data_IF_097289019701
#
_entry.id   IF_097289019701
#
_cell.length_a   1.000
_cell.length_b   1.000
_cell.length_c   1.000
_cell.angle_alpha   90.00
_cell.angle_beta   90.00
_cell.angle_gamma   90.00
#
_symmetry.space_group_name_H-M   'P 1'
#
loop_
_entity.id
_entity.type
_entity.pdbx_description
1 polymer ?
#
# COMPACT_ATOMS: atom_id res chain seq x y z
N UNK A 1 -12.54 -53.12 18.11
CA UNK A 1 -11.86 -52.29 18.98
C UNK A 1 -12.57 -50.85 18.53
N UNK A 2 -12.98 -50.27 19.98
CA UNK A 2 -13.64 -49.23 20.34
C UNK A 2 -12.57 -48.13 20.20
N UNK A 3 -12.46 -47.48 19.03
CA UNK A 3 -11.69 -46.06 18.46
C UNK A 3 -11.87 -45.26 20.17
N UNK A 4 -10.43 -45.01 19.97
CA UNK A 4 -10.56 -43.97 21.17
C UNK A 4 -10.81 -42.81 20.77
N UNK A 5 -11.88 -42.04 21.54
CA UNK A 5 -12.40 -41.08 21.49
C UNK A 5 -11.78 -39.47 21.31
N UNK A 6 -11.18 -39.10 20.18
CA UNK A 6 -10.37 -38.05 20.16
C UNK A 6 -10.90 -36.48 20.89
N UNK A 7 -11.06 -36.32 22.15
CA UNK A 7 -11.11 -34.89 22.43
C UNK A 7 -10.74 -33.45 22.34
N UNK A 8 -11.59 -32.22 21.74
CA UNK A 8 -10.81 -31.24 21.54
C UNK A 8 -11.45 -30.10 21.94
N UNK A 9 -10.99 -29.50 21.77
CA UNK A 9 -11.43 -27.66 22.30
C UNK A 9 -10.62 -26.68 21.14
N UNK A 10 -11.56 -25.74 20.99
CA UNK A 10 -11.62 -24.58 20.50
C UNK A 10 -11.54 -23.40 20.58
N UNK A 11 -10.70 -22.83 20.99
CA UNK A 11 -10.62 -21.21 21.59
C UNK A 11 -10.36 -20.11 20.75
N UNK A 12 -10.89 -18.93 21.12
CA UNK A 12 -11.16 -17.44 20.52
C UNK A 12 -10.63 -16.89 21.28
N UNK A 13 -9.00 -15.99 20.82
CA UNK A 13 -8.95 -14.51 21.42
C UNK A 13 -9.18 -13.63 20.19
N UNK A 14 -8.20 -12.61 20.14
CA UNK A 14 -8.28 -11.10 19.42
C UNK A 14 -8.70 -11.85 18.16
N UNK A 15 -9.70 -11.63 17.16
CA UNK A 15 -10.19 -11.91 16.00
C UNK A 15 -11.18 -11.23 15.16
N UNK A 16 -12.18 -11.80 14.23
CA UNK A 16 -13.21 -11.51 13.57
C UNK A 16 -13.86 -12.91 13.47
N UNK A 17 -13.18 -14.28 14.06
CA UNK A 17 -13.92 -15.08 13.93
C UNK A 17 -14.14 -16.25 13.54
N UNK A 18 -13.90 -14.97 12.49
CA UNK A 18 -14.09 -15.87 11.13
C UNK A 18 -13.53 -17.47 10.53
N UNK A 19 -12.59 -17.86 10.93
CA UNK A 19 -12.25 -19.33 11.03
C UNK A 19 -13.08 -20.40 12.08
N UNK A 20 -13.78 -20.05 13.21
CA UNK A 20 -14.94 -20.71 13.73
C UNK A 20 -16.16 -20.41 12.82
N UNK A 21 -16.26 -19.27 12.10
CA UNK A 21 -17.87 -19.40 11.28
C UNK A 21 -17.68 -20.40 10.22
N UNK A 22 -16.10 -20.64 10.04
CA UNK A 22 -15.88 -21.89 8.75
C UNK A 22 -16.37 -23.19 9.37
N UNK A 23 -15.80 -23.62 10.63
CA UNK A 23 -16.92 -24.62 11.02
C UNK A 23 -17.80 -25.01 11.16
N UNK A 24 -18.68 -23.98 11.66
CA UNK A 24 -20.34 -23.64 11.75
C UNK A 24 -20.94 -24.10 10.35
N UNK A 25 -19.98 -23.57 9.24
CA UNK A 25 -20.48 -23.95 8.22
C UNK A 25 -20.17 -25.26 7.19
N UNK A 26 -19.62 -26.08 8.02
CA UNK A 26 -19.60 -27.23 7.81
C UNK A 26 -20.81 -28.27 8.19
N UNK A 27 -22.01 -27.56 8.89
CA UNK A 27 -23.11 -27.97 9.21
C UNK A 27 -23.56 -29.92 9.80
N UNK A 28 -23.60 -30.24 8.38
CA UNK A 28 -23.89 -31.62 8.59
C UNK A 28 -22.67 -32.78 8.40
N UNK A 29 -21.76 -32.44 7.35
CA UNK A 29 -20.27 -32.39 7.94
C UNK A 29 -19.63 -32.86 8.42
N UNK A 30 -19.40 -32.00 9.76
CA UNK A 30 -18.96 -31.63 11.22
C UNK A 30 -19.46 -33.10 11.61
N UNK A 31 -20.88 -32.99 11.87
CA UNK A 31 -21.40 -34.01 12.28
C UNK A 31 -21.24 -35.34 12.47
N UNK A 32 -21.10 -35.64 10.83
CA UNK A 32 -20.74 -37.18 10.17
C UNK A 32 -19.55 -37.11 10.68
N UNK A 33 -18.42 -35.95 10.34
CA UNK A 33 -16.95 -36.63 10.93
C UNK A 33 -16.79 -36.95 12.23
N UNK A 34 -17.54 -36.56 13.10
CA UNK A 34 -17.49 -36.62 14.91
C UNK A 34 -17.50 -38.24 15.20
N UNK A 35 -18.69 -38.72 14.37
CA UNK A 35 -19.70 -40.01 14.25
C UNK A 35 -18.64 -40.73 13.63
N UNK A 36 -17.85 -40.78 12.29
CA UNK A 36 -17.24 -41.61 11.90
C UNK A 36 -16.04 -42.06 12.46
N UNK A 37 -15.13 -41.00 12.84
CA UNK A 37 -13.98 -40.46 13.57
C UNK A 37 -14.08 -40.65 14.99
N UNK A 38 -15.23 -40.83 16.10
CA UNK A 38 -15.10 -40.63 17.19
C UNK A 38 -14.61 -39.19 18.14
N UNK A 39 -14.90 -38.40 17.11
CA UNK A 39 -14.09 -36.98 18.12
C UNK A 39 -15.30 -36.37 18.87
N UNK A 40 -14.78 -36.10 19.70
CA UNK A 40 -15.70 -35.30 20.88
C UNK A 40 -15.38 -33.68 21.12
N UNK A 41 -16.31 -32.78 20.62
CA UNK A 41 -16.04 -31.42 20.61
C UNK A 41 -16.72 -31.09 22.22
N UNK A 42 -15.68 -30.74 23.17
CA UNK A 42 -15.87 -30.40 24.33
C UNK A 42 -16.22 -29.00 24.50
N UNK A 43 -15.38 -28.29 23.86
CA UNK A 43 -15.49 -26.45 24.05
C UNK A 43 -15.23 -26.17 22.33
N UNK A 44 -16.24 -25.25 22.27
CA UNK A 44 -16.70 -24.81 20.97
C UNK A 44 -18.04 -23.85 21.30
N UNK A 45 -18.09 -22.21 21.53
CA UNK A 45 -19.28 -21.87 21.98
C UNK A 45 -19.80 -21.44 20.87
N UNK A 46 -19.90 -21.44 19.31
CA UNK A 46 -20.59 -21.23 18.92
C UNK A 46 -21.47 -22.26 17.60
N UNK A 47 -20.50 -23.65 18.01
CA UNK A 47 -21.41 -24.73 18.31
C UNK A 47 -22.33 -25.27 19.33
N UNK A 48 -22.68 -24.63 20.55
CA UNK A 48 -23.15 -24.82 21.78
C UNK A 48 -22.10 -25.71 23.26
N UNK A 49 -21.06 -26.20 22.34
CA UNK A 49 -19.79 -26.50 23.25
C UNK A 49 -19.52 -26.14 24.58
N UNK A 50 -19.86 -26.12 25.76
CA UNK A 50 -19.36 -25.09 26.66
C UNK A 50 -18.25 -26.23 27.95
N UNK A 51 -18.67 -27.60 27.74
CA UNK A 51 -17.73 -28.37 28.53
C UNK A 51 -16.29 -28.17 28.75
N UNK A 52 -15.92 -27.46 29.69
CA UNK A 52 -14.14 -27.61 29.93
C UNK A 52 -13.62 -28.90 30.28
N UNK A 53 -12.87 -29.55 29.29
CA UNK A 53 -11.95 -30.86 30.35
C UNK A 53 -10.25 -30.48 31.05
N UNK A 54 -10.60 -31.31 31.95
CA UNK A 54 -8.79 -31.18 32.25
C UNK A 54 -7.77 -31.59 31.64
N UNK A 55 -8.09 -32.07 30.56
CA UNK A 55 -6.89 -32.75 29.56
C UNK A 55 -8.04 -32.80 28.07
N UNK A 56 -7.00 -32.24 27.16
CA UNK A 56 -7.89 -32.43 25.47
C UNK A 56 -6.57 -32.82 24.67
N UNK A 57 -6.82 -33.70 24.01
CA UNK A 57 -5.76 -34.48 23.36
C UNK A 57 -6.00 -33.94 22.26
N UNK A 58 -6.38 -32.77 21.43
CA UNK A 58 -6.35 -31.03 20.42
C UNK A 58 -6.89 -30.23 21.17
N UNK A 59 -6.14 -28.80 21.30
CA UNK A 59 -6.13 -27.48 21.00
C UNK A 59 -6.40 -26.69 19.78
N UNK A 60 -7.18 -26.47 19.49
CA UNK A 60 -7.64 -25.33 18.72
C UNK A 60 -7.68 -24.18 18.80
N UNK A 61 -6.71 -22.88 18.68
CA UNK A 61 -6.80 -21.68 18.75
C UNK A 61 -6.91 -20.43 17.55
N UNK A 62 -7.82 -19.84 17.41
CA UNK A 62 -8.07 -18.84 16.68
C UNK A 62 -7.74 -17.59 17.18
N UNK A 63 -7.76 -16.73 16.44
CA UNK A 63 -7.07 -15.13 16.70
C UNK A 63 -5.50 -14.91 17.60
N UNK A 64 -5.16 -13.89 17.19
CA UNK A 64 -3.86 -12.98 18.15
C UNK A 64 -4.11 -13.18 19.74
N UNK A 65 -3.44 -13.60 19.98
CA UNK A 65 -2.99 -12.64 22.06
C UNK A 65 -3.14 -11.25 22.19
N UNK A 66 -4.52 -10.54 22.46
CA UNK A 66 -4.35 -9.23 23.04
C UNK A 66 -4.45 -8.79 24.14
N UNK A 67 -4.96 -9.68 24.93
CA UNK A 67 -4.61 -9.23 26.65
C UNK A 67 -3.91 -9.94 27.68
N UNK A 68 -3.01 -9.86 28.73
CA UNK A 68 -3.09 -10.65 29.68
C UNK A 68 -3.53 -11.84 29.86
N UNK A 69 -5.08 -11.76 30.38
CA UNK A 69 -5.85 -12.90 30.40
C UNK A 69 -6.15 -14.49 29.22
N UNK A 70 -5.84 -13.44 28.35
CA UNK A 70 -5.69 -14.75 27.40
C UNK A 70 -4.28 -15.10 27.25
N UNK A 71 -3.23 -14.76 27.63
CA UNK A 71 -1.99 -14.91 27.78
C UNK A 71 -1.95 -16.14 28.32
N UNK A 72 -2.72 -15.94 30.32
CA UNK A 72 -2.44 -16.76 31.09
C UNK A 72 -3.76 -17.64 30.30
N UNK A 73 -4.68 -18.05 29.73
CA UNK A 73 -5.64 -19.33 29.52
C UNK A 73 -4.78 -20.08 28.14
N UNK A 74 -3.73 -18.96 27.39
CA UNK A 74 -3.37 -19.65 26.00
C UNK A 74 -2.01 -20.63 27.08
N UNK A 75 -1.20 -20.23 27.89
CA UNK A 75 -0.35 -20.99 29.01
C UNK A 75 -1.49 -22.24 29.65
N UNK A 76 -2.42 -21.94 29.95
CA UNK A 76 -3.48 -23.39 30.63
C UNK A 76 -3.44 -24.08 29.84
N UNK A 77 -3.81 -23.88 28.28
CA UNK A 77 -4.22 -24.41 27.16
C UNK A 77 -3.43 -25.45 27.07
N UNK A 78 -2.03 -24.90 27.10
CA UNK A 78 -1.01 -25.73 26.46
C UNK A 78 -0.68 -26.78 27.13
N UNK A 79 -0.41 -26.82 28.71
CA UNK A 79 -0.20 -27.22 29.77
C UNK A 79 -0.87 -28.47 30.02
N UNK A 80 -2.56 -28.52 29.46
CA UNK A 80 -3.23 -29.61 29.27
C UNK A 80 -4.09 -30.24 27.91
N UNK A 81 -3.29 -29.82 26.92
CA UNK A 81 -3.22 -30.33 25.42
C UNK A 81 -2.11 -31.32 24.68
N UNK A 82 -2.16 -32.43 24.52
CA UNK A 82 -1.13 -32.94 23.83
C UNK A 82 -0.89 -32.64 22.55
N UNK A 83 -1.88 -31.73 22.01
CA UNK A 83 -1.12 -31.38 20.71
C UNK A 83 -1.98 -29.52 20.18
N UNK A 84 -1.22 -28.52 20.56
CA UNK A 84 -1.96 -27.35 20.37
C UNK A 84 -1.63 -26.99 18.20
N UNK A 85 -2.67 -26.54 18.32
CA UNK A 85 -3.31 -26.24 16.80
C UNK A 85 -3.51 -24.79 16.59
N UNK A 86 -2.65 -24.01 15.92
CA UNK A 86 -2.84 -22.28 15.72
C UNK A 86 -3.99 -22.46 14.80
N UNK A 87 -4.96 -22.16 14.28
CA UNK A 87 -6.28 -21.88 13.71
C UNK A 87 -6.58 -20.62 13.24
N UNK A 88 -6.15 -20.45 11.43
CA UNK A 88 -5.59 -19.37 11.25
C UNK A 88 -4.86 -18.49 10.99
N UNK A 89 -4.57 -17.50 10.19
CA UNK A 89 -3.72 -16.96 10.04
C UNK A 89 -3.52 -15.86 11.26
N UNK A 90 -4.43 -15.20 11.84
CA UNK A 90 -4.25 -14.52 13.02
C UNK A 90 -3.42 -15.27 14.28
N UNK A 91 -3.73 -16.25 14.49
CA UNK A 91 -3.26 -17.17 15.39
C UNK A 91 -1.54 -17.62 14.99
N UNK A 92 -1.30 -17.76 13.90
CA UNK A 92 -0.21 -18.61 13.56
C UNK A 92 0.87 -16.70 13.65
N UNK A 93 0.33 -15.91 12.98
CA UNK A 93 1.41 -14.86 12.28
C UNK A 93 0.85 -13.54 12.96
N UNK A 94 -0.08 -13.61 13.78
CA UNK A 94 -0.10 -12.38 14.24
C UNK A 94 -1.91 -11.78 13.65
N UNK A 95 -1.80 -11.58 12.48
CA UNK A 95 -2.82 -11.49 11.54
C UNK A 95 -3.23 -9.94 10.98
N UNK A 96 -4.53 -9.49 10.72
CA UNK A 96 -4.45 -8.43 11.18
C UNK A 96 -4.60 -7.61 12.55
N UNK A 97 -4.91 -8.41 13.69
CA UNK A 97 -5.01 -7.86 14.98
C UNK A 97 -3.53 -7.07 15.32
N UNK A 98 -2.05 -7.94 14.72
CA UNK A 98 -0.56 -7.38 14.91
C UNK A 98 -0.80 -6.32 13.46
N UNK A 99 -1.49 -5.83 13.14
CA UNK A 99 -1.22 -4.70 12.32
C UNK A 99 -1.36 -3.45 12.93
N UNK A 100 -1.95 -3.19 13.72
CA UNK A 100 -2.67 -2.28 15.35
C UNK A 100 -1.14 -1.44 15.02
N UNK A 101 -0.91 -0.33 15.39
CA UNK A 101 0.19 0.24 16.07
C UNK A 101 -0.29 0.02 17.14
N UNK A 102 0.94 0.76 18.10
CA UNK A 102 0.85 0.94 19.57
C UNK A 102 -0.31 1.38 20.08
N UNK A 103 -1.44 1.56 20.46
CA UNK A 103 -2.05 2.12 21.05
C UNK A 103 -1.93 3.16 22.87
N UNK A 104 -1.66 4.33 21.74
CA UNK A 104 -1.48 5.64 22.67
C UNK A 104 -1.51 5.59 24.50
N UNK A 105 -0.97 5.41 25.16
CA UNK A 105 -1.00 5.01 26.60
C UNK A 105 -2.17 5.75 27.38
N UNK A 106 -2.10 6.70 26.88
CA UNK A 106 -3.40 7.83 27.27
C UNK A 106 -4.94 6.83 27.08
N UNK A 107 -5.18 6.42 25.43
CA UNK A 107 -6.25 5.60 25.44
C UNK A 107 -6.15 3.84 26.35
N UNK A 108 -5.09 3.57 26.56
CA UNK A 108 -5.01 2.57 27.25
C UNK A 108 -5.36 2.76 28.92
N UNK A 109 -4.69 3.78 29.88
CA UNK A 109 -5.49 4.15 31.00
C UNK A 109 -6.64 4.40 30.68
N UNK A 110 -7.38 5.08 29.80
CA UNK A 110 -9.04 5.23 29.88
C UNK A 110 -9.59 3.49 29.74
N UNK A 111 -9.19 2.80 29.15
CA UNK A 111 -9.40 1.45 28.77
C UNK A 111 -9.22 0.69 29.81
N UNK A 112 -8.12 0.97 30.77
CA UNK A 112 -7.64 -0.02 31.95
C UNK A 112 -8.24 0.47 33.09
N UNK A 113 -8.85 2.10 33.27
CA UNK A 113 -9.57 2.25 35.08
C UNK A 113 -10.63 1.44 35.23
N UNK A 114 -11.50 0.14 34.51
CA UNK A 114 -12.45 -0.48 34.35
C UNK A 114 -11.56 -2.08 35.50
N UNK A 115 -10.35 -2.29 35.05
CA UNK A 115 -9.26 -3.20 36.00
C UNK A 115 -9.42 -4.78 35.06
N UNK A 116 -10.89 -4.43 33.90
CA UNK A 116 -11.15 -6.42 33.83
C UNK A 116 -10.26 -6.52 32.39
N UNK A 117 -9.35 -5.58 32.03
CA UNK A 117 -8.81 -6.13 30.80
C UNK A 117 -7.30 -5.23 30.98
N UNK A 118 -5.91 -5.83 31.21
CA UNK A 118 -5.06 -5.64 30.82
C UNK A 118 -4.25 -6.03 29.16
N UNK A 119 -3.97 -4.77 28.31
CA UNK A 119 -3.95 -5.39 26.59
C UNK A 119 -2.25 -5.60 26.62
N UNK A 120 -2.04 -5.90 25.56
CA UNK A 120 -0.91 -6.52 25.25
C UNK A 120 -0.64 -5.71 23.69
N UNK A 121 0.21 -6.04 23.44
CA UNK A 121 0.44 -5.63 21.58
C UNK A 121 -0.19 -6.82 21.27
N UNK A 122 -1.19 -7.15 20.45
CA UNK A 122 -1.24 -7.50 19.78
C UNK A 122 -0.26 -8.90 18.99
N UNK A 123 -0.10 -10.35 19.24
CA UNK A 123 1.03 -11.18 19.21
C UNK A 123 0.20 -12.47 18.47
N UNK A 124 0.70 -13.15 17.65
CA UNK A 124 0.27 -14.64 17.43
C UNK A 124 0.86 -15.50 19.05
N UNK A 125 0.22 -16.61 18.62
CA UNK A 125 0.20 -17.44 20.43
C UNK A 125 1.84 -18.37 20.22
N UNK A 126 1.86 -18.51 18.97
CA UNK A 126 3.57 -18.91 18.72
C UNK A 126 4.60 -18.29 19.52
N UNK A 127 4.33 -16.75 19.71
CA UNK A 127 5.14 -16.07 20.61
C UNK A 127 5.11 -16.33 22.37
N UNK A 128 4.70 -16.94 22.65
CA UNK A 128 4.31 -17.36 24.23
C UNK A 128 4.04 -18.81 24.38
N UNK A 129 3.62 -19.43 23.47
CA UNK A 129 3.78 -21.10 23.76
C UNK A 129 4.01 -21.91 22.89
N UNK A 130 5.13 -23.13 23.05
CA UNK A 130 5.19 -23.80 21.76
C UNK A 130 3.63 -24.37 20.92
N UNK A 131 3.95 -24.07 19.82
CA UNK A 131 2.09 -24.31 18.85
C UNK A 131 2.96 -26.24 17.82
N UNK A 132 2.20 -26.74 18.28
CA UNK A 132 2.55 -28.32 17.51
C UNK A 132 2.38 -28.20 16.39
N UNK A 133 1.19 -27.28 15.43
CA UNK A 133 0.75 -27.86 14.25
C UNK A 133 -0.16 -26.15 14.13
N UNK A 134 -0.42 -25.86 12.55
CA UNK A 134 -1.12 -24.90 12.34
C UNK A 134 -1.94 -24.69 10.81
N UNK A 135 -2.65 -24.12 10.76
CA UNK A 135 -3.91 -24.00 9.53
C UNK A 135 -3.88 -22.86 9.04
N UNK A 136 -3.18 -22.53 7.70
CA UNK A 136 -3.36 -21.10 7.89
C UNK A 136 -4.34 -20.76 6.90
N UNK A 137 -4.71 -19.20 6.36
CA UNK A 137 -6.23 -18.79 6.49
C UNK A 137 -7.05 -17.87 7.21
N UNK A 138 -7.66 -17.10 6.05
CA UNK A 138 -7.85 -15.87 6.56
C UNK A 138 -9.72 -15.79 6.09
N UNK A 139 -10.44 -16.55 6.51
CA UNK A 139 -10.86 -17.79 7.34
C UNK A 139 -9.81 -18.69 6.41
N UNK A 140 -9.92 -19.91 7.69
CA UNK A 140 -9.20 -21.11 6.85
C UNK A 140 -9.84 -22.03 6.18
N UNK A 141 -9.15 -23.19 5.34
CA UNK A 141 -9.72 -23.86 4.35
C UNK A 141 -10.84 -25.14 5.31
N UNK A 142 -12.21 -24.84 4.67
CA UNK A 142 -13.25 -26.06 5.65
C UNK A 142 -12.42 -27.78 5.13
N UNK A 143 -12.01 -28.00 3.89
CA UNK A 143 -11.46 -29.28 3.67
C UNK A 143 -10.04 -29.74 3.72
N UNK A 144 -9.48 -28.90 4.24
CA UNK A 144 -8.42 -28.86 5.25
C UNK A 144 -8.29 -29.13 6.41
N UNK A 145 -9.02 -28.41 7.03
CA UNK A 145 -10.00 -28.23 8.61
C UNK A 145 -10.38 -29.96 8.64
N UNK A 146 -11.06 -30.33 7.97
CA UNK A 146 -11.87 -31.55 7.82
C UNK A 146 -10.56 -32.95 7.65
N UNK A 147 -9.55 -32.55 6.63
CA UNK A 147 -8.22 -33.37 6.47
C UNK A 147 -7.11 -33.33 7.68
N UNK A 148 -6.97 -32.44 8.48
CA UNK A 148 -6.26 -32.15 9.21
C UNK A 148 -6.92 -33.30 10.83
N UNK A 149 -8.37 -32.69 10.66
CA UNK A 149 -8.91 -33.29 11.74
C UNK A 149 -9.21 -35.00 11.81
N UNK A 150 -9.31 -35.52 10.93
CA UNK A 150 -9.31 -36.85 9.96
C UNK A 150 -8.02 -37.58 10.56
N UNK A 151 -7.40 -36.54 10.19
CA UNK A 151 -5.94 -37.52 10.85
C UNK A 151 -5.21 -37.30 12.20
N UNK A 152 -5.98 -36.26 12.70
CA UNK A 152 -5.44 -36.56 14.03
C UNK A 152 -6.60 -37.71 14.85
N UNK A 153 -7.54 -37.53 14.43
CA UNK A 153 -8.44 -38.67 15.24
C UNK A 153 -7.85 -40.14 14.82
N UNK A 154 -6.81 -40.27 13.82
CA UNK A 154 -6.21 -41.62 13.66
C UNK A 154 -5.22 -41.38 13.86
N UNK A 155 -4.81 -40.60 14.89
CA UNK A 155 -3.15 -40.52 15.25
C UNK A 155 -2.19 -40.37 14.20
N UNK A 156 -2.34 -40.07 13.33
CA UNK A 156 -1.58 -39.86 12.19
C UNK A 156 -0.97 -38.64 12.21
N UNK A 157 0.36 -38.34 12.22
CA UNK A 157 1.15 -36.80 11.75
C UNK A 157 0.55 -36.64 10.58
N UNK A 158 0.10 -35.26 10.63
CA UNK A 158 0.04 -34.29 9.37
C UNK A 158 1.27 -33.41 9.04
N UNK A 159 1.67 -33.75 7.69
CA UNK A 159 3.13 -33.27 7.20
C UNK A 159 2.37 -31.59 7.26
N UNK A 160 3.29 -30.90 7.78
CA UNK A 160 3.50 -29.56 7.82
C UNK A 160 4.30 -28.81 6.65
N UNK A 161 4.21 -27.79 5.90
CA UNK A 161 4.86 -27.42 4.72
C UNK A 161 5.01 -27.55 3.78
N UNK A 162 3.71 -29.09 3.63
CA UNK A 162 3.91 -28.82 1.93
C UNK A 162 2.25 -27.81 1.49
N UNK A 163 3.04 -26.96 1.15
CA UNK A 163 1.91 -25.74 0.68
C UNK A 163 1.10 -27.43 -0.12
N UNK A 164 -0.10 -26.95 0.45
CA UNK A 164 -1.27 -27.12 -0.35
C UNK A 164 -2.33 -26.35 -0.27
N UNK A 165 -1.54 -24.70 -0.13
CA UNK A 165 -1.90 -23.80 -0.74
C UNK A 165 -1.68 -23.74 -2.18
N UNK A 166 -2.81 -24.23 -3.19
CA UNK A 166 -3.04 -22.81 -3.74
C UNK A 166 -3.91 -21.18 -3.09
N UNK A 167 -2.93 -20.44 -2.84
CA UNK A 167 -3.90 -19.24 -2.81
C UNK A 167 -5.27 -19.52 -4.09
N UNK A 168 -6.53 -20.10 -3.25
CA UNK A 168 -7.71 -20.14 -4.55
C UNK A 168 -8.17 -18.77 -4.21
N UNK A 169 -7.60 -17.51 -5.55
CA UNK A 169 -8.30 -16.59 -5.78
C UNK A 169 -9.31 -17.30 -7.09
N UNK A 170 -10.56 -17.40 -6.93
CA UNK A 170 -11.48 -17.64 -7.72
C UNK A 170 -11.48 -17.17 -8.72
N UNK A 171 -11.63 -16.03 -8.40
CA UNK A 171 -11.37 -14.49 -9.10
C UNK A 171 -10.27 -13.48 -9.20
N UNK A 172 -9.51 -13.53 -10.53
CA UNK A 172 -8.36 -12.89 -10.64
C UNK A 172 -9.11 -11.48 -11.68
N UNK A 173 -8.89 -10.59 -11.58
CA UNK A 173 -9.13 -9.47 -12.26
C UNK A 173 -7.66 -8.67 -12.50
N UNK A 174 -7.45 -8.93 -14.13
CA UNK A 174 -6.58 -8.04 -14.98
C UNK A 174 -7.09 -6.68 -15.72
N UNK A 175 -6.72 -5.76 -15.62
CA UNK A 175 -6.84 -4.38 -15.94
C UNK A 175 -5.54 -4.02 -16.37
N UNK A 176 -5.69 -3.71 -18.24
CA UNK A 176 -4.94 -3.11 -18.93
C UNK A 176 -5.22 -1.78 -19.25
N UNK A 177 -4.37 -0.84 -18.66
CA UNK A 177 -4.66 0.82 -18.76
C UNK A 177 -3.57 1.19 -20.29
N UNK A 178 -3.82 2.24 -20.42
CA UNK A 178 -2.95 3.43 -21.29
C UNK A 178 -1.68 3.27 -20.07
N UNK A 179 -2.23 3.44 -19.42
CA UNK A 179 -0.63 4.26 -18.25
C UNK A 179 -0.62 2.91 -17.03
N UNK A 180 -1.67 3.00 -16.80
CA UNK A 180 -1.65 2.37 -15.28
C UNK A 180 -2.12 0.78 -15.82
N UNK A 181 -2.28 -0.07 -15.26
CA UNK A 181 -2.09 -1.46 -14.94
C UNK A 181 -2.45 -2.52 -13.38
N UNK A 182 -3.78 -3.22 -13.61
CA UNK A 182 -3.43 -4.02 -12.10
C UNK A 182 -3.39 -5.77 -13.03
N UNK A 183 -2.59 -6.43 -12.19
CA UNK A 183 -2.02 -7.41 -12.07
C UNK A 183 -2.58 -8.12 -10.89
N UNK A 184 -4.10 -8.52 -11.03
CA UNK A 184 -4.66 -9.18 -10.49
C UNK A 184 -4.02 -10.89 -9.44
N UNK A 185 -2.53 -11.45 -10.46
CA UNK A 185 -2.30 -12.41 -9.73
C UNK A 185 -1.39 -11.89 -8.52
N UNK A 186 -0.90 -10.99 -8.53
CA UNK A 186 0.07 -10.24 -7.47
C UNK A 186 -0.65 -9.64 -6.49
N UNK A 187 -1.86 -9.44 -6.67
CA UNK A 187 -2.97 -8.86 -5.63
C UNK A 187 -2.68 -9.37 -4.23
N UNK A 188 -3.18 -8.92 -3.34
CA UNK A 188 -3.58 -9.20 -1.99
C UNK A 188 -4.43 -8.86 -1.25
N UNK A 189 -5.17 -8.33 -1.88
CA UNK A 189 -6.34 -7.32 -1.35
C UNK A 189 -6.40 -6.64 -0.25
N UNK A 190 -5.41 -6.18 -0.15
CA UNK A 190 -4.97 -5.49 1.17
C UNK A 190 -5.70 -3.96 1.05
N UNK A 191 -6.28 -3.70 0.54
CA UNK A 191 -7.59 -2.15 0.16
C UNK A 191 -7.23 -0.78 0.28
N UNK A 192 -4.83 -1.13 0.34
CA UNK A 192 -4.22 0.32 0.05
C UNK A 192 -4.68 1.18 -1.03
N UNK A 193 -4.74 1.00 -1.96
CA UNK A 193 -5.31 1.25 -3.08
C UNK A 193 -6.52 1.41 -3.79
N UNK A 194 -7.38 1.13 -2.73
CA UNK A 194 -8.78 1.69 -2.69
C UNK A 194 -8.82 2.82 -2.24
N UNK A 195 -8.13 2.56 -0.36
CA UNK A 195 -8.41 4.02 0.71
C UNK A 195 -7.74 5.15 -0.19
N UNK A 196 -6.67 4.95 -0.94
CA UNK A 196 -5.58 6.38 -1.02
C UNK A 196 -6.50 7.33 -2.18
N UNK A 197 -7.06 6.10 -3.09
CA UNK A 197 -7.88 6.44 -4.51
C UNK A 197 -9.10 7.17 -3.60
N UNK A 198 -9.67 7.12 -2.68
CA UNK A 198 -10.89 7.35 -2.29
C UNK A 198 -10.40 8.92 -1.16
N UNK A 199 -9.17 8.64 -0.71
CA UNK A 199 -9.30 9.96 0.49
C UNK A 199 -8.69 11.53 -0.64
N UNK A 200 -8.70 10.92 -1.72
CA UNK A 200 -8.53 12.05 -3.21
C UNK A 200 -9.93 12.35 -3.25
N UNK A 201 -11.01 11.74 -2.82
CA UNK A 201 -12.65 12.01 -3.64
C UNK A 201 -12.65 11.16 -4.92
N UNK A 202 -11.35 10.13 -5.61
CA UNK A 202 -11.82 10.08 -7.20
C UNK A 202 -12.61 8.75 -7.31
N UNK A 203 -12.06 7.87 -6.10
CA UNK A 203 -12.70 6.42 -6.11
C UNK A 203 -13.07 5.48 -7.57
N UNK A 204 -11.19 5.89 -8.11
CA UNK A 204 -11.74 5.09 -9.36
C UNK A 204 -11.64 3.20 -8.90
N UNK A 205 -11.18 3.34 -7.99
CA UNK A 205 -10.92 1.75 -7.84
C UNK A 205 -11.84 1.32 -6.23
N UNK A 206 -12.25 0.45 -6.23
CA UNK A 206 -13.22 -0.71 -5.38
C UNK A 206 -13.02 -2.06 -5.23
N UNK A 207 -13.83 -2.15 -4.51
CA UNK A 207 -14.05 -3.96 -4.46
C UNK A 207 -15.15 -4.69 -4.89
N UNK A 208 -14.96 -5.59 -6.13
CA UNK A 208 -16.24 -6.23 -6.48
C UNK A 208 -16.16 -7.41 -5.92
N UNK A 209 -17.73 -8.09 -5.96
CA UNK A 209 -17.73 -9.39 -5.75
C UNK A 209 -17.57 -9.25 -3.90
N UNK A 210 -17.88 -10.73 -3.59
CA UNK A 210 -17.95 -10.89 -2.31
C UNK A 210 -17.28 -11.80 -1.71
N UNK A 211 -17.00 -12.64 0.02
CA UNK A 211 -16.22 -13.53 0.07
C UNK A 211 -15.06 -13.53 -0.40
N UNK A 212 -14.83 -14.86 -0.57
CA UNK A 212 -13.44 -15.62 -1.89
C UNK A 212 -13.60 -14.96 -3.27
N UNK A 213 -14.69 -14.97 -3.69
CA UNK A 213 -14.27 -14.09 -5.09
C UNK A 213 -13.97 -12.28 -4.72
N UNK A 214 -13.78 -11.78 -3.44
CA UNK A 214 -13.50 -10.60 -3.52
C UNK A 214 -12.15 -10.00 -4.37
N UNK A 215 -12.21 -9.15 -5.18
CA UNK A 215 -11.27 -8.82 -6.13
C UNK A 215 -11.32 -6.83 -5.91
N UNK A 216 -10.36 -6.65 -6.27
CA UNK A 216 -10.02 -4.95 -6.44
C UNK A 216 -9.94 -4.79 -7.88
N UNK A 217 -11.11 -3.77 -8.59
CA UNK A 217 -11.57 -3.49 -10.05
C UNK A 217 -11.98 -1.88 -9.84
N UNK A 218 -11.76 -1.25 -11.13
CA UNK A 218 -12.62 -0.24 -11.54
C UNK A 218 -13.78 -0.72 -11.71
N UNK A 219 -14.99 0.64 -11.63
CA UNK A 219 -16.13 0.13 -11.85
C UNK A 219 -16.55 -0.25 -13.23
N UNK A 220 -17.47 -1.15 -13.13
CA UNK A 220 -17.77 -2.34 -14.64
C UNK A 220 -16.09 -2.91 -14.77
N UNK A 221 -15.19 -2.74 -14.39
CA UNK A 221 -14.01 -3.58 -15.05
C UNK A 221 -13.53 -3.01 -15.90
N UNK A 222 -14.37 -1.30 -16.41
CA UNK A 222 -13.09 -0.74 -17.73
C UNK A 222 -11.97 0.08 -17.33
N UNK A 223 -11.31 0.21 -18.50
CA UNK A 223 -10.05 0.53 -18.49
C UNK A 223 -9.50 2.05 -17.54
N UNK A 224 -8.16 1.92 -17.07
CA UNK A 224 -8.41 3.44 -15.89
C UNK A 224 -8.70 4.77 -16.64
N UNK A 225 -8.53 4.88 -17.50
CA UNK A 225 -8.33 6.04 -19.22
C UNK A 225 -9.98 6.43 -18.51
N UNK A 226 -10.81 5.22 -19.43
CA UNK A 226 -12.27 5.40 -19.32
C UNK A 226 -13.14 5.78 -17.80
N UNK A 227 -12.58 5.36 -16.99
CA UNK A 227 -12.87 5.84 -15.08
C UNK A 227 -12.45 7.59 -14.78
N UNK A 228 -13.21 7.93 -13.81
CA UNK A 228 -12.56 8.89 -12.74
C UNK A 228 -11.37 8.58 -12.76
N UNK A 229 -10.45 7.81 -12.76
CA UNK A 229 -9.21 7.71 -12.58
C UNK A 229 -8.33 8.67 -13.42
N UNK A 230 -7.83 9.63 -12.31
CA UNK A 230 -6.94 10.79 -12.55
C UNK A 230 -5.36 10.76 -13.07
N UNK A 231 -5.02 9.06 -13.32
CA UNK A 231 -3.77 9.10 -13.19
C UNK A 231 -2.50 9.16 -12.47
N UNK A 232 -2.64 9.91 -11.19
CA UNK A 232 -2.17 10.38 -10.21
C UNK A 232 -1.17 9.08 -9.69
N UNK A 233 -1.45 7.87 -10.13
CA UNK A 233 -0.07 6.91 -9.57
C UNK A 233 0.15 6.39 -8.10
N UNK A 234 -0.79 7.33 -6.67
CA UNK A 234 -0.69 6.99 -5.86
C UNK A 234 -0.99 5.71 -5.33
N UNK A 235 -2.30 4.72 -5.53
CA UNK A 235 -2.61 3.53 -5.82
C UNK A 235 -1.13 2.45 -6.72
N UNK A 236 -0.39 3.04 -7.26
CA UNK A 236 1.04 2.32 -7.30
C UNK A 236 1.94 2.26 -6.26
N UNK A 237 1.68 3.89 -5.95
CA UNK A 237 2.76 4.12 -4.93
C UNK A 237 2.51 2.92 -3.19
N UNK A 238 1.01 3.07 -3.11
CA UNK A 238 1.13 2.43 -2.26
C UNK A 238 0.56 0.76 -1.97
N UNK A 239 0.98 0.24 -3.46
CA UNK A 239 0.67 -1.20 -3.41
C UNK A 239 2.12 -1.98 -3.26
N UNK A 240 1.81 -2.64 -1.81
CA UNK A 240 2.85 -3.30 -1.20
C UNK A 240 3.52 -4.19 -2.23
N UNK A 241 3.22 -5.03 -3.42
CA UNK A 241 3.16 -6.29 -3.89
C UNK A 241 3.44 -5.91 -5.55
N UNK A 242 3.33 -4.72 -5.96
CA UNK A 242 3.50 -4.08 -7.55
C UNK A 242 2.23 -4.37 -8.40
N UNK A 243 1.05 -4.96 -7.58
CA UNK A 243 0.11 -5.61 -8.28
C UNK A 243 -0.62 -4.26 -9.36
N UNK A 244 -0.60 -3.07 -8.48
CA UNK A 244 -1.20 -1.94 -9.56
C UNK A 244 0.30 -1.67 -9.65
N UNK A 245 0.30 -1.06 -11.08
CA UNK A 245 1.92 -0.98 -12.25
C UNK A 245 1.61 0.09 -12.77
N UNK A 246 2.37 1.09 -13.69
CA UNK A 246 2.44 1.97 -14.41
C UNK A 246 3.63 1.54 -15.65
N UNK A 247 3.34 1.76 -16.69
CA UNK A 247 4.18 1.78 -18.30
C UNK A 247 5.11 2.41 -17.90
N UNK A 248 6.31 1.15 -17.59
CA UNK A 248 7.61 1.75 -17.65
C UNK A 248 8.82 2.11 -19.07
N UNK A 249 9.75 3.81 -18.94
CA UNK A 249 10.54 3.69 -19.80
C UNK A 249 11.44 3.67 -19.48
N UNK A 250 11.92 2.81 -18.79
CA UNK A 250 13.33 2.51 -18.23
C UNK A 250 14.21 1.85 -19.60
N UNK A 251 13.47 0.77 -20.50
CA UNK A 251 14.09 0.11 -21.51
C UNK A 251 14.22 1.21 -22.72
N UNK A 252 13.56 2.03 -22.93
CA UNK A 252 13.41 2.81 -24.15
C UNK A 252 14.59 4.18 -23.55
N UNK A 253 14.60 5.01 -22.18
CA UNK A 253 16.16 5.49 -21.79
C UNK A 253 17.07 4.96 -22.09
N UNK A 254 17.23 3.71 -21.35
CA UNK A 254 18.36 2.63 -21.37
C UNK A 254 18.89 2.46 -22.86
N UNK A 255 18.40 2.16 -23.87
CA UNK A 255 18.33 1.84 -25.33
C UNK A 255 18.88 3.25 -26.25
N UNK A 256 18.41 4.45 -25.50
CA UNK A 256 19.14 5.78 -26.13
C UNK A 256 20.16 5.85 -25.65
N UNK A 257 20.52 5.67 -24.32
CA UNK A 257 21.60 6.10 -23.66
C UNK A 257 22.58 5.37 -24.41
N UNK A 258 22.85 3.98 -24.47
CA UNK A 258 23.53 2.83 -24.98
C UNK A 258 23.46 3.22 -26.60
N UNK A 259 22.62 3.76 -27.45
CA UNK A 259 23.15 4.33 -28.80
C UNK A 259 23.99 5.69 -29.06
N UNK A 260 24.15 5.79 -27.88
CA UNK A 260 25.14 7.43 -27.38
C UNK A 260 24.35 8.43 -28.07
N UNK A 261 22.96 8.69 -27.74
CA UNK A 261 22.44 10.00 -27.70
C UNK A 261 22.88 10.82 -26.53
N UNK A 262 22.81 12.32 -27.17
CA UNK A 262 23.22 12.99 -26.19
C UNK A 262 21.68 13.80 -25.53
N UNK A 263 21.60 13.35 -24.20
CA UNK A 263 19.97 13.33 -23.60
C UNK A 263 20.56 14.50 -22.46
N UNK A 264 19.54 14.81 -22.59
CA UNK A 264 19.56 15.51 -21.13
C UNK A 264 18.43 15.38 -20.28
N UNK A 265 18.85 15.29 -19.34
CA UNK A 265 17.88 14.88 -17.89
C UNK A 265 17.43 16.06 -17.50
N UNK A 266 16.53 16.45 -17.30
CA UNK A 266 15.15 17.33 -16.66
C UNK A 266 14.99 17.16 -15.55
N UNK A 267 15.35 17.34 -14.20
CA UNK A 267 15.16 16.70 -13.09
C UNK A 267 14.13 17.66 -12.35
N UNK A 268 13.19 17.67 -11.95
CA UNK A 268 12.48 17.98 -11.18
C UNK A 268 12.82 18.52 -9.63
N UNK A 269 12.73 19.51 -8.94
CA UNK A 269 13.64 19.91 -7.77
C UNK A 269 12.90 18.57 -6.39
N UNK A 270 11.30 18.29 -6.07
CA UNK A 270 10.85 17.35 -5.80
C UNK A 270 11.66 16.01 -5.97
N UNK A 271 11.77 15.41 -7.00
CA UNK A 271 12.27 14.42 -7.50
C UNK A 271 13.46 14.16 -6.97
N UNK A 272 14.48 15.11 -6.84
CA UNK A 272 15.67 15.27 -6.36
C UNK A 272 15.85 14.78 -5.04
N UNK A 273 14.61 15.69 -4.39
CA UNK A 273 14.58 15.63 -2.98
C UNK A 273 14.15 14.60 -2.39
N UNK A 274 13.59 13.40 -3.03
CA UNK A 274 12.94 12.60 -3.14
C UNK A 274 14.13 11.01 -3.02
N UNK A 275 14.52 11.25 -4.28
CA UNK A 275 15.81 10.34 -4.32
C UNK A 275 16.99 10.88 -3.15
N UNK A 276 17.28 11.80 -2.72
CA UNK A 276 18.27 11.90 -1.73
C UNK A 276 17.59 11.31 -0.27
N UNK A 277 16.50 11.56 -0.06
CA UNK A 277 16.02 10.69 1.12
C UNK A 277 16.33 9.55 0.90
N UNK A 278 15.31 9.04 -0.40
CA UNK A 278 15.26 7.24 -0.23
C UNK A 278 17.07 6.91 -0.72
N UNK A 279 17.86 7.39 -0.93
CA UNK A 279 19.20 6.67 -1.19
C UNK A 279 19.95 7.13 -0.23
N UNK A 280 19.12 8.36 1.09
CA UNK A 280 19.91 8.66 2.05
C UNK A 280 21.63 9.70 1.68
N UNK A 281 20.98 10.29 1.00
CA UNK A 281 22.67 11.21 0.20
C UNK A 281 22.30 12.03 -0.09
N UNK A 282 23.29 13.26 -0.21
CA UNK A 282 23.69 14.56 -0.86
C UNK A 282 23.22 14.52 -2.18
N UNK A 283 22.27 15.32 -2.79
CA UNK A 283 21.61 15.34 -4.29
C UNK A 283 22.89 15.46 -5.25
N UNK A 284 23.70 16.22 -5.31
CA UNK A 284 24.48 16.44 -6.10
C UNK A 284 25.21 15.05 -6.64
N UNK A 285 25.49 14.23 -5.85
CA UNK A 285 25.93 12.83 -5.85
C UNK A 285 24.64 12.04 -6.61
N UNK A 286 23.42 12.23 -6.61
CA UNK A 286 22.54 11.84 -7.89
C UNK A 286 22.90 12.43 -8.97
N UNK A 287 23.61 13.69 -8.88
CA UNK A 287 23.36 14.60 -10.48
C UNK A 287 24.74 13.88 -11.26
N UNK A 288 25.94 13.40 -9.96
CA UNK A 288 27.05 12.80 -10.69
C UNK A 288 26.70 11.43 -11.07
N UNK A 289 25.49 10.55 -10.54
CA UNK A 289 25.08 8.98 -10.71
C UNK A 289 24.49 9.39 -12.37
N UNK A 290 23.32 10.20 -12.86
CA UNK A 290 22.88 10.81 -13.90
C UNK A 290 23.69 10.53 -14.73
N UNK A 291 24.84 11.40 -14.85
CA UNK A 291 26.26 11.82 -15.54
C UNK A 291 27.14 10.53 -15.83
N UNK A 292 27.14 9.75 -14.59
CA UNK A 292 27.90 7.93 -14.67
C UNK A 292 26.30 6.77 -15.74
N UNK A 293 25.18 7.23 -15.65
CA UNK A 293 24.49 6.72 -16.41
C UNK A 293 24.62 6.90 -18.19
N UNK A 294 25.64 8.09 -18.48
CA UNK A 294 25.37 8.37 -19.82
C UNK A 294 24.81 9.91 -20.04
N UNK A 295 23.90 10.64 -19.08
CA UNK A 295 23.32 11.70 -19.84
C UNK A 295 24.11 12.70 -19.53
N UNK A 296 24.39 13.38 -21.16
CA UNK A 296 25.35 14.33 -21.35
C UNK A 296 25.20 15.81 -20.22
N UNK A 297 23.43 15.70 -20.15
CA UNK A 297 23.85 17.37 -18.73
C UNK A 297 22.37 16.54 -17.92
N UNK A 298 22.72 17.48 -16.75
CA UNK A 298 21.22 17.59 -15.93
C UNK A 298 21.44 18.61 -15.72
N UNK A 299 19.90 18.85 -15.68
CA UNK A 299 19.45 20.34 -15.42
C UNK A 299 18.23 20.08 -14.74
N UNK A 300 17.95 21.35 -13.68
CA UNK A 300 17.27 20.95 -12.25
C UNK A 300 15.93 21.88 -12.83
N UNK A 301 14.92 21.60 -12.97
CA UNK A 301 13.36 22.32 -13.57
C UNK A 301 12.59 22.01 -12.37
N UNK A 302 11.25 22.80 -12.65
CA UNK A 302 10.26 23.14 -11.79
C UNK A 302 9.49 24.01 -12.98
N UNK A 303 7.96 23.33 -12.93
CA UNK A 303 6.69 23.67 -13.17
C UNK A 303 6.36 24.90 -13.40
N UNK A 304 6.60 25.60 -12.47
CA UNK A 304 6.74 27.14 -12.41
C UNK A 304 7.14 27.70 -12.74
N UNK A 305 8.22 27.47 -13.62
CA UNK A 305 9.33 27.85 -14.75
C UNK A 305 8.71 28.17 -15.65
N UNK A 306 7.38 27.56 -16.88
CA UNK A 306 6.46 27.37 -17.67
C UNK A 306 5.53 28.11 -17.14
N UNK A 307 4.95 28.22 -16.24
CA UNK A 307 3.68 28.92 -16.45
C UNK A 307 3.24 30.68 -16.84
N UNK A 308 2.35 30.36 -17.22
CA UNK A 308 2.21 31.75 -18.05
C UNK A 308 0.27 31.78 -18.15
N UNK A 309 -0.26 32.81 -17.29
CA UNK A 309 -1.32 32.92 -16.65
C UNK A 309 -1.92 33.85 -17.82
N UNK A 310 -2.61 33.69 -18.15
CA UNK A 310 -3.29 34.41 -19.07
C UNK A 310 -4.79 34.91 -19.28
N UNK A 311 -4.98 34.70 -18.13
CA UNK A 311 -6.35 34.65 -17.62
C UNK A 311 -6.16 36.09 -16.03
N UNK A 312 -7.78 36.95 -15.93
CA UNK A 312 -7.24 37.69 -14.51
C UNK A 312 -7.56 36.59 -12.77
N UNK A 313 -8.10 35.52 -13.53
CA UNK A 313 -8.30 33.96 -12.41
C UNK A 313 -7.84 32.59 -13.12
N UNK A 314 -6.53 32.53 -12.69
CA UNK A 314 -5.70 31.40 -13.50
C UNK A 314 -5.76 29.76 -12.37
N UNK A 315 -6.65 28.66 -12.43
CA UNK A 315 -6.16 27.57 -11.94
C UNK A 315 -5.01 26.92 -13.08
N UNK A 316 -3.95 26.61 -12.17
CA UNK A 316 -3.04 26.09 -13.11
C UNK A 316 -2.39 24.57 -11.99
N UNK A 317 -3.21 23.92 -13.52
CA UNK A 317 -2.92 22.38 -12.85
C UNK A 317 -1.34 22.06 -12.34
N UNK A 318 -0.60 21.51 -11.59
CA UNK A 318 0.80 21.15 -11.75
C UNK A 318 1.10 20.01 -12.97
N UNK A 319 0.06 18.82 -12.69
CA UNK A 319 0.31 17.52 -13.62
C UNK A 319 -1.36 17.94 -14.37
N UNK A 320 -1.22 16.25 -15.04
CA UNK A 320 -2.35 15.43 -15.97
C UNK A 320 -3.47 15.40 -14.75
N UNK A 321 -2.92 14.88 -13.19
CA UNK A 321 -3.56 14.82 -12.17
C UNK A 321 -4.53 15.71 -12.23
N UNK A 322 -4.26 16.55 -11.49
CA UNK A 322 -4.84 17.76 -11.37
C UNK A 322 -5.75 18.53 -12.64
N UNK A 323 -5.19 18.46 -13.39
CA UNK A 323 -6.60 19.11 -15.00
C UNK A 323 -7.16 18.28 -14.79
N UNK A 324 -7.53 16.90 -14.94
CA UNK A 324 -8.50 16.04 -15.29
C UNK A 324 -9.22 15.95 -14.19
N UNK A 325 -8.79 16.54 -12.76
CA UNK A 325 -9.78 16.13 -11.67
C UNK A 325 -10.17 17.25 -11.54
N UNK A 326 -10.07 18.42 -11.86
CA UNK A 326 -10.81 19.96 -11.96
C UNK A 326 -11.55 19.65 -13.34
N UNK A 327 -11.40 19.29 -14.52
CA UNK A 327 -12.21 19.43 -15.43
C UNK A 327 -13.28 17.82 -15.15
N UNK A 328 -12.71 17.10 -14.60
CA UNK A 328 -14.56 16.00 -14.29
C UNK A 328 -15.07 16.66 -13.27
N UNK A 329 -14.58 16.87 -12.23
CA UNK A 329 -15.36 17.26 -10.77
C UNK A 329 -15.95 17.91 -10.87
N UNK A 330 -15.04 19.45 -11.24
CA UNK A 330 -15.72 20.94 -11.37
C UNK A 330 -15.53 21.58 -12.78
N UNK A 331 -16.72 20.83 -13.01
CA UNK A 331 -16.65 21.06 -15.00
C UNK A 331 -17.10 22.70 -15.22
N UNK A 332 -17.58 23.59 -14.07
CA UNK A 332 -18.31 24.72 -14.55
C UNK A 332 -16.66 25.89 -13.84
N UNK A 333 -15.61 25.18 -13.52
CA UNK A 333 -14.44 25.86 -13.47
C UNK A 333 -13.13 25.53 -14.27
N UNK A 334 -13.91 24.75 -15.69
CA UNK A 334 -12.89 24.90 -16.39
C UNK A 334 -12.69 26.09 -17.10
N UNK A 335 -13.22 26.85 -17.14
CA UNK A 335 -13.19 28.25 -18.01
C UNK A 335 -11.74 29.03 -17.39
N UNK A 336 -11.53 28.26 -16.09
CA UNK A 336 -10.21 29.11 -15.72
C UNK A 336 -9.05 28.48 -15.26
N UNK A 337 -9.32 26.89 -15.96
CA UNK A 337 -8.20 26.58 -15.74
C UNK A 337 -7.44 26.36 -16.68
N UNK A 338 -5.97 26.53 -16.98
CA UNK A 338 -4.98 25.91 -17.34
C UNK A 338 -4.51 25.08 -18.30
N UNK A 339 -3.26 24.96 -18.86
CA UNK A 339 -2.64 23.33 -19.75
C UNK A 339 -1.58 22.99 -18.58
N UNK A 340 -1.26 21.96 -17.95
CA UNK A 340 -0.57 21.58 -17.42
C UNK A 340 0.65 22.72 -17.99
N UNK A 341 2.18 22.58 -16.96
CA UNK A 341 2.97 23.12 -17.04
C UNK A 341 3.35 21.31 -18.08
N UNK A 342 4.14 21.49 -19.44
CA UNK A 342 5.01 21.45 -20.40
C UNK A 342 6.11 21.50 -20.22
N UNK A 343 7.53 21.00 -19.85
CA UNK A 343 8.79 21.61 -20.41
C UNK A 343 8.94 21.16 -22.16
N UNK A 344 8.65 22.62 -22.83
CA UNK A 344 9.07 22.56 -24.28
C UNK A 344 10.88 21.99 -24.21
N UNK A 345 10.91 20.89 -24.32
CA UNK A 345 12.32 20.06 -24.42
C UNK A 345 12.78 20.98 -25.40
N UNK A 346 14.07 21.90 -25.91
CA UNK A 346 14.64 22.10 -26.92
C UNK A 346 15.69 21.23 -27.05
N UNK A 347 16.12 20.30 -26.05
CA UNK A 347 17.07 19.39 -26.72
C UNK A 347 16.74 17.90 -26.36
N UNK A 348 16.85 16.99 -26.87
CA UNK A 348 16.30 15.77 -26.34
C UNK A 348 16.57 15.51 -25.27
N UNK A 349 15.17 15.65 -24.35
CA UNK A 349 15.94 15.57 -23.05
C UNK A 349 14.66 14.58 -22.57
N UNK A 350 14.85 13.57 -21.58
CA UNK A 350 14.37 13.12 -20.61
C UNK A 350 13.65 13.56 -19.45
N UNK A 351 12.14 13.85 -18.94
CA UNK A 351 11.89 14.60 -17.74
C UNK A 351 12.08 13.26 -16.75
N UNK A 352 12.64 13.78 -15.38
CA UNK A 352 12.93 12.91 -14.43
C UNK A 352 12.16 13.84 -13.61
N UNK A 353 10.87 12.92 -12.74
CA UNK A 353 9.54 13.45 -11.81
C UNK A 353 9.31 12.64 -11.08
N UNK A 354 8.50 13.10 -9.85
CA UNK A 354 7.78 12.09 -9.00
C UNK A 354 6.42 11.84 -9.09
N UNK A 355 6.06 12.25 -10.45
CA UNK A 355 4.56 12.37 -11.00
C UNK A 355 4.31 11.28 -12.18
N UNK A 356 3.61 10.25 -11.45
CA UNK A 356 3.03 9.39 -12.98
C UNK A 356 2.28 9.65 -13.90
N UNK A 357 1.78 11.38 -13.54
CA UNK A 357 0.49 11.96 -14.64
C UNK A 357 1.49 12.37 -15.17
N UNK A 358 2.70 12.74 -15.32
CA UNK A 358 3.45 13.18 -16.39
C UNK A 358 3.95 12.49 -17.33
N UNK A 359 3.58 11.50 -17.32
CA UNK A 359 3.74 10.01 -18.60
C UNK A 359 2.67 10.38 -19.78
N UNK A 360 0.90 10.80 -19.38
CA UNK A 360 0.37 10.92 -19.74
C UNK A 360 0.39 11.96 -21.39
N UNK A 361 1.44 12.58 -21.22
CA UNK A 361 2.04 13.29 -22.34
C UNK A 361 2.86 12.82 -23.13
N UNK A 362 3.79 12.06 -22.38
CA UNK A 362 5.35 11.92 -23.04
C UNK A 362 5.78 11.06 -23.01
N UNK A 363 6.35 9.88 -23.78
CA UNK A 363 7.18 8.67 -23.12
C UNK A 363 8.48 9.18 -22.63
N UNK A 364 8.80 10.21 -22.91
CA UNK A 364 10.59 10.91 -22.67
C UNK A 364 9.87 10.96 -20.91
N UNK A 365 9.72 10.59 -20.38
CA UNK A 365 9.38 10.75 -18.55
C UNK A 365 9.99 9.25 -18.00
N UNK A 366 10.81 9.70 -16.82
CA UNK A 366 11.51 8.70 -16.34
C UNK A 366 10.68 9.47 -14.66
N UNK A 367 9.81 8.16 -13.80
CA UNK A 367 9.81 8.64 -12.73
C UNK A 367 11.09 8.42 -11.60
N UNK A 368 10.97 9.31 -10.58
CA UNK A 368 12.07 8.93 -9.26
C UNK A 368 12.44 7.59 -9.09
N UNK A 369 11.58 6.80 -9.31
CA UNK A 369 11.25 5.30 -8.83
C UNK A 369 11.93 4.48 -9.89
N UNK A 370 11.61 4.82 -11.38
CA UNK A 370 12.51 4.40 -12.75
C UNK A 370 14.34 5.15 -12.11
N UNK A 371 14.20 6.22 -12.35
CA UNK A 371 15.76 6.31 -12.00
C UNK A 371 16.12 6.05 -10.98
N UNK A 372 15.77 5.48 -9.79
CA UNK A 372 16.32 4.96 -8.70
C UNK A 372 16.86 3.63 -9.31
N UNK A 373 15.95 2.67 -9.95
CA UNK A 373 16.13 1.47 -10.47
C UNK A 373 17.24 1.62 -11.33
N UNK A 374 17.42 2.60 -11.86
CA UNK A 374 18.31 2.65 -12.83
C UNK A 374 19.88 2.53 -12.47
N UNK A 375 19.59 3.44 -11.50
CA UNK A 375 20.90 3.64 -10.66
C UNK A 375 21.43 2.81 -9.50
N UNK A 376 20.35 2.31 -9.01
CA UNK A 376 20.92 1.02 -7.94
C UNK A 376 21.90 0.19 -8.47
N UNK A 377 22.60 -0.08 -9.61
CA UNK A 377 23.73 -0.57 -9.03
C UNK A 377 25.20 0.47 -9.34
N UNK A 378 25.46 1.92 -9.11
CA UNK A 378 25.80 2.69 -8.84
C UNK A 378 26.30 2.73 -7.07
N UNK A 379 27.87 3.02 -6.57
CA UNK A 379 28.16 3.21 -5.44
C UNK A 379 27.97 4.53 -4.94
N UNK A 380 26.71 4.96 -5.00
CA UNK A 380 26.64 6.76 -4.87
C UNK A 380 27.24 7.22 -3.75
N UNK A 381 27.12 6.46 -2.52
CA UNK A 381 27.76 6.56 -1.21
C UNK A 381 28.93 7.47 -1.72
N UNK A 382 29.84 6.59 -2.69
CA UNK A 382 31.32 6.62 -3.12
C UNK A 382 31.33 8.05 -3.98
N UNK A 383 30.40 8.62 -4.50
CA UNK A 383 30.32 10.01 -5.78
C UNK A 383 30.98 11.07 -4.88
N UNK A 384 31.08 11.69 -5.89
CA UNK A 384 32.04 12.79 -5.49
C UNK A 384 30.66 13.72 -5.76
N UNK A 385 30.25 14.96 -5.06
CA UNK A 385 28.82 15.55 -5.44
C UNK A 385 29.95 16.25 -6.83
N UNK A 386 28.25 16.78 -7.86
CA UNK A 386 28.92 17.63 -9.26
C UNK A 386 27.46 18.45 -9.33
N UNK A 387 28.11 19.69 -9.52
CA UNK A 387 26.56 20.60 -9.61
C UNK A 387 25.88 20.35 -10.86
N UNK A 388 24.86 20.89 -10.77
CA UNK A 388 23.67 20.69 -11.72
C UNK A 388 24.10 21.59 -13.16
N UNK A 389 24.04 21.56 -14.15
CA UNK A 389 24.40 22.14 -15.61
C UNK A 389 23.84 23.30 -16.08
N UNK A 390 22.17 23.52 -15.43
CA UNK A 390 21.74 24.41 -15.36
C UNK A 390 21.05 24.55 -14.47
N UNK A 391 19.81 25.38 -13.87
CA UNK A 391 18.52 25.29 -12.95
C UNK A 391 17.54 26.36 -13.41
N UNK A 392 16.54 26.04 -13.83
CA UNK A 392 15.17 26.98 -14.00
C UNK A 392 14.52 27.82 -12.53
N UNK A 393 14.76 28.60 -12.42
CA UNK A 393 13.75 29.79 -11.41
C UNK A 393 12.60 29.47 -11.54
N UNK A 394 11.51 29.79 -10.91
CA UNK A 394 9.82 29.91 -10.99
C UNK A 394 10.06 31.31 -12.06
N UNK A 395 9.16 31.42 -12.74
CA UNK A 395 8.37 32.32 -13.66
C UNK A 395 7.13 33.36 -12.98
N UNK A 396 6.96 32.48 -12.03
CA UNK A 396 5.60 33.73 -11.40
C UNK A 396 5.97 34.05 -9.68
N UNK A 397 5.74 34.56 -8.93
CA UNK A 397 6.04 34.89 -7.78
C UNK A 397 4.39 35.22 -7.02
N UNK A 398 3.85 35.08 -5.91
CA UNK A 398 2.73 35.70 -5.18
C UNK A 398 1.51 35.15 -5.95
N UNK A 399 1.22 33.51 -5.54
CA UNK A 399 0.12 32.84 -6.19
C UNK A 399 0.11 31.89 -5.23
N UNK A 400 -1.66 31.44 -4.77
CA UNK A 400 -2.16 30.90 -4.16
C UNK A 400 -1.75 29.60 -3.92
N UNK A 401 -1.51 28.51 -3.15
CA UNK A 401 -1.13 27.32 -3.07
C UNK A 401 -2.27 26.08 -2.75
N UNK A 402 -2.41 25.60 -3.73
CA UNK A 402 -3.35 24.44 -2.69
C UNK A 402 -3.19 23.07 -2.92
N UNK A 403 -2.82 22.28 -2.04
CA UNK A 403 -1.77 21.55 -1.41
C UNK A 403 -2.39 19.88 -0.59
N UNK A 404 -2.90 18.95 -1.38
CA UNK A 404 -3.66 17.67 -1.38
C UNK A 404 -4.96 18.16 -1.64
N UNK A 405 -5.65 16.79 -1.23
CA UNK A 405 -6.68 16.73 -2.34
C UNK A 405 -7.89 17.67 -1.11
N UNK A 406 -8.20 17.84 0.51
CA UNK A 406 -8.57 18.84 1.34
C UNK A 406 -8.85 20.00 0.55
N UNK A 407 -7.55 20.84 0.98
CA UNK A 407 -6.93 22.38 0.60
C UNK A 407 -7.92 22.53 -0.78
N UNK A 408 -7.36 21.50 -1.77
CA UNK A 408 -7.71 21.68 -2.96
C UNK A 408 -9.00 21.85 -3.27
N UNK A 409 -9.90 20.90 -2.60
CA UNK A 409 -11.32 20.62 -2.70
C UNK A 409 -11.78 22.32 -2.12
N UNK A 410 -11.53 22.68 -1.04
CA UNK A 410 -11.61 23.70 -0.32
C UNK A 410 -11.52 25.27 -1.34
N UNK A 411 -10.64 24.99 -1.74
CA UNK A 411 -10.02 26.30 -2.80
C UNK A 411 -10.99 26.22 -3.89
N UNK A 412 -11.25 25.17 -4.44
CA UNK A 412 -12.27 24.94 -5.40
C UNK A 412 -13.77 25.74 -5.57
N UNK A 413 -13.96 24.99 -4.17
CA UNK A 413 -15.28 25.62 -3.70
C UNK A 413 -15.61 27.09 -3.47
N UNK A 414 -14.60 27.71 -3.08
CA UNK A 414 -14.15 29.22 -2.38
C UNK A 414 -14.30 29.69 -3.96
N UNK A 415 -13.47 29.99 -5.04
CA UNK A 415 -13.50 29.98 -6.45
C UNK A 415 -15.17 29.69 -6.92
N UNK A 416 -15.61 28.36 -7.03
CA UNK A 416 -17.11 28.51 -7.71
C UNK A 416 -18.12 29.34 -7.14
N UNK A 417 -17.88 29.63 -5.38
CA UNK A 417 -18.81 30.39 -4.79
C UNK A 417 -18.31 32.50 -4.96
N UNK A 418 -17.62 32.09 -6.28
CA UNK A 418 -17.09 33.64 -6.40
C UNK A 418 -16.26 34.34 -5.44
N UNK A 419 -16.23 34.09 -4.34
CA UNK A 419 -14.86 34.74 -3.44
C UNK A 419 -13.71 34.68 -3.36
N UNK A 420 -13.09 33.93 -4.35
CA UNK A 420 -11.98 34.45 -5.35
C UNK A 420 -12.35 34.86 -6.86
N UNK A 421 -11.44 35.82 -7.08
CA UNK A 421 -12.46 36.69 -8.39
C UNK A 421 -11.24 36.65 -9.50
N UNK A 422 -9.63 36.94 -8.88
CA UNK A 422 -8.52 37.04 -9.40
C UNK A 422 -7.30 36.76 -8.67
N UNK A 423 -6.11 36.11 -9.38
CA UNK A 423 -5.23 35.51 -8.88
C UNK A 423 -4.98 34.30 -9.49
N UNK A 424 -3.43 33.61 -9.26
CA UNK A 424 -3.24 32.31 -9.60
C UNK A 424 -3.11 31.52 -8.51
N UNK A 425 -3.99 30.50 -8.60
CA UNK A 425 -4.15 29.37 -8.32
C UNK A 425 -3.27 28.13 -8.66
N UNK A 426 -2.26 28.02 -8.10
CA UNK A 426 -1.34 26.72 -8.49
C UNK A 426 -1.58 25.37 -8.06
N UNK A 427 -2.37 24.28 -8.14
CA UNK A 427 -2.95 23.21 -7.31
C UNK A 427 -1.92 21.66 -7.38
N UNK A 428 -2.71 20.91 -6.64
CA UNK A 428 -1.44 19.70 -6.15
C UNK A 428 -2.65 18.69 -5.54
N UNK A 429 -2.84 17.77 -6.38
CA UNK A 429 -3.84 16.87 -5.74
C UNK A 429 -3.41 16.11 -4.86
N UNK A 430 -1.96 15.57 -4.80
CA UNK A 430 -1.14 14.27 -4.00
C UNK A 430 -1.07 15.39 -2.60
N UNK A 431 -1.18 14.14 -1.81
CA UNK A 431 -0.96 14.86 -0.21
C UNK A 431 0.49 15.67 0.14
N UNK A 432 0.58 16.43 1.00
CA UNK A 432 2.00 17.25 0.82
C UNK A 432 2.65 17.75 -0.19
N UNK A 433 1.29 17.67 -1.70
CA UNK A 433 1.72 17.72 -3.26
C UNK A 433 3.24 16.67 -3.79
N UNK A 434 3.60 17.47 -5.09
CA UNK A 434 4.69 16.75 -5.51
C UNK A 434 5.77 15.81 -5.06
N UNK A 435 6.11 16.27 -3.60
CA UNK A 435 7.28 15.63 -2.57
C UNK A 435 6.19 13.85 -2.21
N UNK A 436 4.68 13.96 -2.69
CA UNK A 436 4.27 12.29 -2.12
C UNK A 436 3.73 11.68 -3.49
N UNK A 437 4.25 12.50 -4.57
CA UNK A 437 3.45 11.74 -6.14
C UNK A 437 3.67 10.40 -6.07
N UNK A 438 2.65 9.94 -7.39
CA UNK A 438 2.85 8.43 -7.40
C UNK A 438 4.17 7.86 -7.93
N UNK A 439 5.10 8.90 -8.64
CA UNK A 439 6.29 7.56 -8.99
C UNK A 439 7.42 8.10 -8.21
N UNK A 440 6.79 8.04 -6.52
CA UNK A 440 7.86 8.55 -5.57
C UNK A 440 9.24 7.11 -5.67
N UNK A 441 10.27 7.23 -5.53
CA UNK A 441 11.04 6.04 -5.15
C UNK A 441 10.80 5.16 -3.99
N UNK A 442 11.32 4.01 -4.12
CA UNK A 442 11.63 3.16 -2.31
C UNK A 442 11.96 3.74 -1.47
N UNK A 443 11.79 4.13 -0.26
CA UNK A 443 12.40 4.51 0.60
C UNK A 443 13.22 3.19 1.58
N UNK A 444 14.29 3.46 2.04
CA UNK A 444 14.80 2.67 2.99
C UNK A 444 14.03 2.02 4.03
N UNK A 445 13.91 3.11 4.71
CA UNK A 445 12.86 3.42 5.63
C UNK A 445 11.49 2.17 5.40
N UNK A 446 11.66 0.75 5.83
CA UNK A 446 10.51 -0.42 5.70
C UNK A 446 9.03 0.53 6.76
N UNK A 447 8.03 0.65 5.40
CA UNK A 447 6.84 1.38 5.80
C UNK A 447 6.57 2.69 5.89
N UNK A 448 7.40 3.81 5.93
CA UNK A 448 7.49 5.06 5.78
C UNK A 448 8.12 5.81 5.08
N UNK A 449 7.72 6.88 4.32
CA UNK A 449 8.32 8.19 4.18
C UNK A 449 8.54 9.33 4.55
N UNK A 450 9.93 9.55 5.21
CA UNK A 450 9.55 10.66 5.97
C UNK A 450 9.41 12.23 4.74
N UNK A 451 8.10 12.46 5.05
CA UNK A 451 8.05 13.84 4.27
C UNK A 451 8.59 15.00 4.80
N UNK A 452 9.24 15.07 5.99
CA UNK A 452 10.09 15.91 6.85
C UNK A 452 11.37 15.96 6.00
N UNK A 453 11.90 15.07 5.55
CA UNK A 453 13.35 14.70 5.26
C UNK A 453 13.35 15.12 3.80
N UNK A 454 12.31 14.57 2.90
CA UNK A 454 12.41 15.07 1.76
C UNK A 454 11.94 16.79 1.87
N UNK A 455 11.26 17.54 2.66
CA UNK A 455 11.08 18.79 2.61
C UNK A 455 12.27 19.85 2.72
N UNK A 456 13.06 18.76 3.92
CA UNK A 456 14.59 19.51 4.56
C UNK A 456 15.13 19.30 3.36
N UNK A 457 15.23 18.31 2.31
CA UNK A 457 16.16 18.17 1.12
C UNK A 457 16.07 19.08 0.32
N UNK A 458 14.55 19.22 0.03
CA UNK A 458 13.99 20.37 -0.89
C UNK A 458 14.19 22.05 -0.51
N UNK A 459 14.07 22.31 0.82
CA UNK A 459 14.66 23.31 1.43
C UNK A 459 15.88 24.07 1.48
N UNK A 460 16.68 23.00 1.42
CA UNK A 460 18.41 23.45 1.18
C UNK A 460 18.37 23.44 0.28
N UNK A 461 17.79 22.59 -0.68
CA UNK A 461 17.93 23.22 -2.54
C UNK A 461 17.71 24.29 -2.57
N UNK A 462 16.52 24.91 -2.25
CA UNK A 462 15.87 26.02 -2.85
C UNK A 462 16.96 27.02 -2.45
N UNK A 463 17.43 27.02 -0.98
CA UNK A 463 18.35 27.74 -0.56
C UNK A 463 19.69 27.84 -1.20
N UNK A 464 19.74 27.00 -2.08
CA UNK A 464 21.57 26.45 -2.92
C UNK A 464 21.25 27.42 -4.10
N UNK A 465 20.06 27.18 -4.45
CA UNK A 465 19.76 27.33 -6.03
C UNK A 465 18.95 28.49 -7.03
N UNK A 466 18.29 28.93 -5.61
CA UNK A 466 17.19 29.66 -6.50
C UNK A 466 16.77 30.73 -5.21
N UNK A 467 17.01 31.30 -4.06
CA UNK A 467 17.18 32.19 -3.48
C UNK A 467 18.53 32.33 -3.29
#
# INVERSE_FOLDING_TARGET
MSKSRLVIGIYSFGGCEGCRHELVNLGEELVGLMSDYGITIAYEPLLGYVSEKEEYDVVFVEGAVTSTKEVKKLMELRARTKSLVALGSCSYLGGIPALMKDVKEDVMRALTSSQIIRPVRASPITNYVKVDYWLRGCPINKSEFVAVLKKLAEGKPFRQGERRFEFCRDTVVNLRGKLINLDGEKCLICGRCVGICSSLGVNALGYVNRGINIAVSTPFQESFEDTSCISCGLCVAYCPVGAINYVSNIQLVQDMLANGEKLVAYVEYEALAALAEAEETHPNKLITAMKKLGFDKVVLWTPLADVRPTMDLSIVPMSYAEHKYVSHFYPDLKKYLTQPPSIRIPYRGILITQCVARKVYSDYVLTSRELQTMIKKLPISELEPTEPDHVFKPAIYGYLKAVGPYELKGVLEVIRRGIIKSGIIVTYICPNGCLMGGGQPHSKLPFEVCVECRESYYDRFLKTYIL
#
